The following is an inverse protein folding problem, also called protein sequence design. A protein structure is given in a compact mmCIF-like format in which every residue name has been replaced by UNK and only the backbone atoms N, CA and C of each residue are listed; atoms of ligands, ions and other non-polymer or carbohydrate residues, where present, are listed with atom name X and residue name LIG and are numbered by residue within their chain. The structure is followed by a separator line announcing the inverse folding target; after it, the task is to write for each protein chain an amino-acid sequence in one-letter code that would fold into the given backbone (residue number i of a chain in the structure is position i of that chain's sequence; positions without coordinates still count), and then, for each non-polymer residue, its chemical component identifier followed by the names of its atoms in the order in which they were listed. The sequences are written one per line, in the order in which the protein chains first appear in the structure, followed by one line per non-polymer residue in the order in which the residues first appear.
data_IF_294761324400
#
_entry.id   IF_294761324400
#
_cell.length_a   1.000
_cell.length_b   1.000
_cell.length_c   1.000
_cell.angle_alpha   90.00
_cell.angle_beta   90.00
_cell.angle_gamma   90.00
#
_symmetry.space_group_name_H-M   'P 1'
#
loop_
_entity.id
_entity.type
_entity.pdbx_description
1 polymer ?
#
# COMPACT_ATOMS: atom_id res chain seq x y z
N UNK A 1 19.26 14.94 10.68
CA UNK A 1 17.87 13.74 10.32
C UNK A 1 17.80 12.78 11.15
N UNK A 2 16.93 12.61 11.88
CA UNK A 2 16.88 11.09 12.70
C UNK A 2 16.41 10.37 11.99
N UNK A 3 16.44 8.66 11.79
CA UNK A 3 16.12 7.59 11.01
C UNK A 3 14.80 7.43 11.68
N UNK A 4 14.09 7.06 10.69
CA UNK A 4 12.57 7.03 11.31
C UNK A 4 12.27 5.72 10.94
N UNK A 5 10.84 5.18 11.84
CA UNK A 5 11.16 3.66 11.95
C UNK A 5 9.35 3.54 11.44
N UNK A 6 9.18 2.47 10.46
CA UNK A 6 7.55 2.10 9.82
C UNK A 6 7.55 1.05 10.33
N UNK A 7 6.20 0.41 10.45
CA UNK A 7 5.98 -0.75 10.39
C UNK A 7 5.31 -1.08 9.12
N UNK A 8 5.56 -1.86 8.55
CA UNK A 8 5.24 -2.70 7.53
C UNK A 8 4.53 -3.39 7.60
N UNK A 9 2.93 -3.62 7.24
CA UNK A 9 2.07 -4.74 7.10
C UNK A 9 2.01 -5.69 5.82
N UNK A 10 2.53 -6.43 6.23
CA UNK A 10 2.28 -7.44 4.22
C UNK A 10 0.81 -7.66 3.92
N UNK A 11 0.01 -7.78 4.90
CA UNK A 11 -1.50 -8.11 4.38
C UNK A 11 -1.77 -6.81 3.58
N UNK A 12 -1.95 -5.72 4.52
CA UNK A 12 -1.75 -4.31 3.70
C UNK A 12 -1.48 -4.32 2.20
N UNK A 13 -0.34 -4.36 2.12
CA UNK A 13 0.39 -4.44 0.85
C UNK A 13 0.12 -5.45 0.17
N UNK A 14 -0.54 -6.41 0.47
CA UNK A 14 -1.27 -7.34 -0.68
C UNK A 14 -2.43 -6.61 -1.28
N UNK A 15 -3.07 -6.05 -0.57
CA UNK A 15 -4.69 -5.41 -0.63
C UNK A 15 -4.31 -4.50 -1.52
N UNK A 16 -2.91 -3.23 -0.89
CA UNK A 16 -3.05 -2.06 -1.58
C UNK A 16 -2.52 -2.52 -2.86
N UNK A 17 -1.60 -3.19 -3.07
CA UNK A 17 -1.24 -3.36 -4.47
C UNK A 17 -2.14 -4.18 -5.45
N UNK A 18 -3.29 -5.10 -4.86
CA UNK A 18 -3.73 -6.03 -5.51
C UNK A 18 -3.31 -7.55 -6.12
N UNK A 19 -2.10 -7.71 -5.12
CA UNK A 19 -0.94 -8.86 -6.06
C UNK A 19 -0.42 -8.96 -4.20
N UNK A 20 -0.27 -10.89 -5.01
CA UNK A 20 0.68 -11.34 -3.36
C UNK A 20 2.04 -11.58 -4.07
N UNK A 21 2.94 -10.52 -3.16
CA UNK A 21 4.72 -10.96 -3.48
C UNK A 21 5.11 -11.37 -2.55
N UNK A 22 6.23 -12.60 -2.59
CA UNK A 22 6.60 -13.71 -1.66
C UNK A 22 7.44 -12.33 -1.00
N UNK A 23 7.51 -13.03 0.81
CA UNK A 23 8.02 -12.59 1.55
C UNK A 23 9.34 -12.23 1.36
N UNK A 24 10.34 -13.23 0.81
CA UNK A 24 11.60 -13.20 1.09
C UNK A 24 11.95 -12.00 -0.56
N UNK A 25 11.08 -12.48 -1.79
CA UNK A 25 11.72 -10.90 -2.30
C UNK A 25 11.08 -9.44 -1.88
N UNK A 26 10.19 -9.42 -0.98
CA UNK A 26 9.60 -8.18 -0.51
C UNK A 26 11.17 -7.83 0.61
N UNK A 27 11.34 -8.50 0.92
CA UNK A 27 12.89 -8.54 1.96
C UNK A 27 13.96 -7.98 0.89
N UNK A 28 14.10 -8.39 0.17
CA UNK A 28 15.31 -8.43 -1.01
C UNK A 28 15.42 -7.63 -1.80
N UNK A 29 13.95 -6.70 -2.14
CA UNK A 29 13.97 -5.56 -2.59
C UNK A 29 14.56 -4.25 -1.48
N UNK A 30 13.51 -4.42 -0.34
CA UNK A 30 14.00 -3.38 0.85
C UNK A 30 15.06 -3.46 1.23
N UNK A 31 16.23 -4.70 1.07
CA UNK A 31 17.84 -4.30 1.65
C UNK A 31 18.21 -3.98 0.26
N UNK A 32 17.94 -3.80 -0.96
CA UNK A 32 18.84 -3.56 -2.16
C UNK A 32 18.39 -1.85 -2.37
N UNK A 33 17.71 -0.89 -1.64
CA UNK A 33 16.93 0.04 -1.08
C UNK A 33 17.57 0.51 -0.43
N UNK A 34 18.63 -0.07 0.35
CA UNK A 34 19.41 0.34 1.67
C UNK A 34 18.29 0.63 3.36
N UNK A 35 16.90 -0.01 2.80
CA UNK A 35 16.15 -0.22 4.23
C UNK A 35 16.69 -1.20 5.44
N UNK A 36 16.70 -0.44 6.56
CA UNK A 36 17.42 -1.62 7.21
C UNK A 36 15.54 -2.29 7.62
N UNK A 37 15.76 -3.44 8.14
CA UNK A 37 14.72 -4.75 8.65
C UNK A 37 15.19 -4.92 10.31
N UNK A 38 14.22 -3.99 10.49
CA UNK A 38 14.05 -4.20 12.63
C UNK A 38 13.44 -5.69 12.72
N UNK A 39 14.20 -6.71 13.38
CA UNK A 39 13.85 -7.38 14.07
C UNK A 39 13.49 -7.04 15.00
N UNK A 40 12.07 -6.84 15.25
CA UNK A 40 11.05 -7.45 16.36
C UNK A 40 10.87 -8.53 16.82
N UNK A 41 10.87 -9.06 18.28
CA UNK A 41 10.36 -10.17 18.93
C UNK A 41 9.17 -10.53 18.09
N UNK A 42 8.83 -11.93 17.20
CA UNK A 42 7.73 -11.84 17.14
C UNK A 42 6.82 -12.56 18.45
N UNK A 43 6.00 -11.89 18.45
CA UNK A 43 4.80 -12.02 20.14
C UNK A 43 4.43 -13.20 19.93
N UNK A 44 3.75 -12.77 18.56
CA UNK A 44 2.32 -14.16 18.10
C UNK A 44 2.67 -14.39 16.64
N UNK A 45 1.73 -14.64 15.79
CA UNK A 45 1.72 -15.28 14.74
C UNK A 45 1.22 -14.23 13.77
N UNK A 46 0.23 -13.48 14.24
CA UNK A 46 -0.22 -12.16 13.94
C UNK A 46 0.43 -11.08 13.82
N UNK A 47 1.47 -11.12 14.58
CA UNK A 47 3.25 -10.27 14.38
C UNK A 47 4.25 -10.51 13.29
N UNK A 48 4.35 -12.25 12.93
CA UNK A 48 4.95 -12.44 11.77
C UNK A 48 4.71 -11.44 10.45
N UNK A 49 3.73 -11.30 10.37
CA UNK A 49 3.25 -10.81 8.61
C UNK A 49 3.91 -9.34 8.78
N UNK A 50 4.23 -8.48 10.30
CA UNK A 50 4.55 -6.95 10.39
C UNK A 50 6.12 -6.94 10.64
N UNK A 51 6.27 -6.17 9.60
CA UNK A 51 8.23 -5.70 9.50
C UNK A 51 8.20 -4.27 10.03
N UNK A 52 9.21 -4.61 11.05
CA UNK A 52 9.42 -2.63 11.18
C UNK A 52 10.64 -2.33 10.43
N UNK A 53 10.33 -1.69 9.46
CA UNK A 53 11.55 -0.67 8.82
C UNK A 53 12.30 0.56 9.38
N UNK A 54 14.05 0.74 9.37
CA UNK A 54 14.38 1.51 9.33
C UNK A 54 15.07 2.33 8.71
N UNK A 55 14.44 3.31 7.86
CA UNK A 55 14.19 4.70 6.81
C UNK A 55 15.62 4.98 6.86
N UNK A 56 16.35 4.83 5.53
CA UNK A 56 18.04 5.81 5.44
C UNK A 56 17.57 6.95 5.71
N UNK A 57 18.16 7.95 6.61
CA UNK A 57 18.13 9.27 6.31
C UNK A 57 18.50 9.70 5.31
N UNK A 58 18.73 9.57 4.22
CA UNK A 58 18.61 10.33 2.82
C UNK A 58 17.11 10.01 2.41
N UNK A 59 16.55 9.34 2.49
CA UNK A 59 15.12 9.28 1.80
C UNK A 59 13.91 10.07 2.61
N UNK A 60 13.88 11.05 2.39
CA UNK A 60 13.58 12.15 2.86
C UNK A 60 11.51 12.05 2.62
N UNK A 61 11.11 11.57 1.20
CA UNK A 61 10.63 10.53 0.87
C UNK A 61 9.23 9.83 1.46
N UNK A 62 9.91 9.27 2.18
CA UNK A 62 9.74 8.06 3.12
C UNK A 62 9.07 8.40 4.16
N UNK A 63 7.97 8.47 4.90
CA UNK A 63 7.49 8.56 5.45
C UNK A 63 6.15 7.74 6.42
N UNK A 64 5.30 6.73 5.49
CA UNK A 64 4.18 6.43 5.61
C UNK A 64 4.55 4.73 5.43
N UNK A 65 3.38 3.97 5.23
CA UNK A 65 3.96 2.73 5.41
C UNK A 65 3.62 2.41 3.67
N UNK A 66 2.71 3.03 3.09
CA UNK A 66 2.50 3.25 1.60
C UNK A 66 3.94 3.75 0.65
N UNK A 67 4.46 4.36 1.20
CA UNK A 67 5.58 4.83 0.53
C UNK A 67 6.84 3.85 0.18
N UNK A 68 6.18 2.53 1.23
CA UNK A 68 7.81 1.94 1.43
C UNK A 68 6.50 0.91 0.42
N UNK A 69 5.72 0.56 0.57
CA UNK A 69 4.44 0.06 -0.87
C UNK A 69 4.97 0.38 -1.98
N UNK A 70 4.90 1.35 -2.67
CA UNK A 70 4.78 1.87 -3.41
C UNK A 70 6.47 1.69 -3.97
N UNK A 71 7.32 1.52 -3.17
CA UNK A 71 8.99 1.21 -3.84
C UNK A 71 9.37 -0.50 -3.70
N UNK A 72 8.42 -1.10 -3.04
CA UNK A 72 8.63 -1.99 -3.50
C UNK A 72 7.82 -2.65 -4.79
N UNK A 73 6.01 -1.53 -5.24
CA UNK A 73 5.64 -2.25 -6.36
C UNK A 73 6.57 -1.66 -7.57
N UNK A 74 7.31 -0.61 -7.37
CA UNK A 74 8.01 -0.19 -8.45
C UNK A 74 9.11 -0.64 -8.68
N UNK A 75 9.84 -1.22 -7.89
CA UNK A 75 11.00 -2.70 -7.98
C UNK A 75 10.65 -3.97 -8.45
N UNK A 76 9.23 -4.74 -8.01
CA UNK A 76 9.05 -5.20 -8.45
C UNK A 76 8.24 -5.70 -10.11
N UNK A 77 7.91 -4.51 -10.04
CA UNK A 77 7.84 -4.00 -11.05
C UNK A 77 5.95 -3.94 -11.60
N UNK A 78 4.85 -2.43 -11.95
CA UNK A 78 3.83 -2.43 -12.12
C UNK A 78 3.51 -3.29 -13.11
N UNK A 79 3.94 -3.56 -14.39
CA UNK A 79 3.27 -4.26 -15.51
C UNK A 79 3.04 -5.67 -15.02
N UNK A 80 2.99 -6.25 -13.47
CA UNK A 80 3.12 -7.82 -12.69
C UNK A 80 1.68 -7.30 -12.33
N UNK A 81 1.25 -5.95 -12.38
CA UNK A 81 -0.65 -5.40 -11.30
C UNK A 81 -0.56 -6.28 -12.26
N UNK A 82 -1.68 -6.86 -12.09
CA UNK A 82 -3.07 -7.03 -12.93
C UNK A 82 -3.77 -5.88 -12.70
N UNK A 83 -4.39 -5.25 -14.37
CA UNK A 83 -5.46 -4.26 -14.39
C UNK A 83 -7.03 -4.82 -13.99
N UNK A 84 -7.81 -4.24 -12.91
CA UNK A 84 -8.94 -4.69 -12.86
C UNK A 84 -9.99 -3.41 -12.28
N UNK A 85 -10.93 -3.32 -13.14
CA UNK A 85 -12.12 -2.34 -12.95
C UNK A 85 -12.49 -2.18 -11.19
N UNK A 86 -12.67 -0.52 -10.74
CA UNK A 86 -13.27 -0.78 -9.26
C UNK A 86 -14.28 -1.06 -9.39
N UNK A 87 -14.88 -1.92 -8.30
CA UNK A 87 -16.02 -2.23 -8.07
C UNK A 87 -16.83 -1.45 -7.18
N UNK A 88 -17.99 -0.48 -7.73
CA UNK A 88 -18.81 0.16 -6.86
C UNK A 88 -20.13 -0.20 -6.85
N UNK A 89 -20.89 0.40 -6.08
CA UNK A 89 -22.45 0.38 -6.10
C UNK A 89 -23.07 1.30 -6.55
N UNK A 90 -23.75 1.20 -7.61
CA UNK A 90 -24.44 2.37 -8.28
C UNK A 90 -25.19 3.16 -7.57
N UNK A 91 -25.78 3.88 -6.77
CA UNK A 91 -26.87 4.66 -6.16
C UNK A 91 -26.62 5.66 -6.73
N UNK A 92 -28.34 5.46 -7.21
CA UNK A 92 -28.85 6.90 -8.28
C UNK A 92 -28.87 7.64 -7.21
N UNK A 93 -28.73 9.05 -7.78
CA UNK A 93 -29.07 10.29 -6.67
C UNK A 93 -30.29 10.61 -6.48
N UNK A 94 -30.42 11.27 -5.39
CA UNK A 94 -31.62 12.10 -5.39
C UNK A 94 -32.08 12.61 -6.12
N UNK A 95 -33.69 12.30 -6.71
CA UNK A 95 -34.34 13.10 -7.44
C UNK A 95 -34.42 14.59 -7.14
N UNK A 96 -34.01 15.63 -8.06
CA UNK A 96 -34.04 16.88 -7.79
C UNK A 96 -35.34 16.97 -8.31
N UNK A 97 -36.17 17.52 -7.43
CA UNK A 97 -37.53 17.62 -7.69
C UNK A 97 -38.25 19.29 -8.24
N UNK A 98 -36.98 20.27 -8.08
CA UNK A 98 -37.03 21.57 -8.42
C UNK A 98 -36.81 21.61 -9.86
N UNK A 99 -36.27 20.69 -10.63
CA UNK A 99 -36.45 20.44 -11.97
C UNK A 99 -37.60 19.58 -12.86
N UNK A 100 -38.69 19.59 -12.17
CA UNK A 100 -39.98 18.96 -13.23
C UNK A 100 -40.13 18.57 -14.31
N UNK A 101 -39.91 20.11 -14.73
CA UNK A 101 -39.99 21.27 -16.03
C UNK A 101 -38.85 20.60 -17.22
N UNK A 102 -37.89 19.61 -16.96
CA UNK A 102 -36.90 19.03 -17.86
C UNK A 102 -37.76 17.89 -18.67
N UNK A 103 -39.05 17.45 -17.74
CA UNK A 103 -39.19 16.04 -18.42
C UNK A 103 -40.42 16.38 -19.44
N UNK A 104 -41.14 17.75 -18.90
CA UNK A 104 -42.20 18.50 -20.18
C UNK A 104 -42.20 18.14 -21.53
N UNK A 105 -41.00 18.33 -22.15
CA UNK A 105 -40.73 18.56 -22.93
C UNK A 105 -40.25 17.78 -24.32
#
# INVERSE_FOLDING_TARGET
VLPKRIRLDLDYLEKLLGIKIPVREIKNILKRLDFQLGGGKVASEAESRKIMIKVPTRRLDVSIPEDLIEEIGRIYGYQKIKSAFPTATLIPPKRNTDRFWEEMT
#
